data_IF_451025788487
#
_entry.id   IF_451025788487
#
_cell.length_a   1.000
_cell.length_b   1.000
_cell.length_c   1.000
_cell.angle_alpha   90.00
_cell.angle_beta   90.00
_cell.angle_gamma   90.00
#
_symmetry.space_group_name_H-M   'P 1'
#
loop_
_entity.id
_entity.type
_entity.pdbx_description
1 polymer ?
#
# COMPACT_ATOMS: atom_id res chain seq x y z
N UNK A 1 -37.10 41.38 26.00
CA UNK A 1 -35.71 40.26 26.15
C UNK A 1 -36.28 39.42 24.84
N UNK A 2 -37.50 38.81 24.34
CA UNK A 2 -37.63 38.37 23.41
C UNK A 2 -37.27 38.93 21.78
N UNK A 3 -37.71 40.08 22.18
CA UNK A 3 -37.69 40.92 20.38
C UNK A 3 -36.33 41.08 20.11
N UNK A 4 -35.26 41.47 21.30
CA UNK A 4 -33.95 41.53 21.16
C UNK A 4 -33.07 40.11 20.22
N UNK A 5 -33.71 39.09 20.96
CA UNK A 5 -33.07 37.84 20.48
C UNK A 5 -34.01 37.56 18.95
N UNK A 6 -34.39 37.36 18.95
CA UNK A 6 -35.37 37.66 17.37
C UNK A 6 -34.57 38.21 16.25
N UNK A 7 -34.39 39.49 17.38
CA UNK A 7 -33.16 40.39 16.12
C UNK A 7 -32.00 39.86 15.89
N UNK A 8 -31.61 39.58 17.33
CA UNK A 8 -30.02 39.04 16.77
C UNK A 8 -29.76 37.98 16.28
N UNK A 9 -30.88 36.56 16.21
CA UNK A 9 -30.81 35.90 15.64
C UNK A 9 -30.82 35.82 14.02
N UNK A 10 -31.50 36.86 13.58
CA UNK A 10 -31.82 37.09 11.99
C UNK A 10 -30.41 37.90 11.61
N UNK A 11 -29.41 38.76 12.64
CA UNK A 11 -28.17 38.96 12.28
C UNK A 11 -27.71 38.29 11.89
N UNK A 12 -27.13 37.09 12.78
CA UNK A 12 -26.87 36.12 12.70
C UNK A 12 -26.91 35.18 11.63
N UNK A 13 -28.04 35.09 11.13
CA UNK A 13 -28.58 34.49 9.37
C UNK A 13 -27.96 35.47 8.48
N UNK A 14 -28.06 36.99 8.78
CA UNK A 14 -27.98 37.35 7.81
C UNK A 14 -26.23 37.86 7.29
N UNK A 15 -25.80 37.86 8.23
CA UNK A 15 -24.41 37.30 8.47
C UNK A 15 -24.02 35.91 7.46
N UNK A 16 -24.87 34.88 8.12
CA UNK A 16 -24.11 33.81 7.12
C UNK A 16 -24.16 33.51 6.05
N UNK A 17 -25.66 34.39 5.80
CA UNK A 17 -26.02 34.31 4.36
C UNK A 17 -25.24 35.40 3.38
N UNK A 18 -24.91 36.38 3.77
CA UNK A 18 -23.90 37.69 3.31
C UNK A 18 -22.28 37.20 2.95
N UNK A 19 -21.92 36.67 4.21
CA UNK A 19 -20.23 36.32 4.19
C UNK A 19 -20.45 34.96 5.15
N UNK A 20 -20.64 33.63 4.88
CA UNK A 20 -20.11 32.41 5.63
C UNK A 20 -19.16 32.49 6.21
N UNK A 21 -19.34 32.14 7.51
CA UNK A 21 -18.16 32.14 8.53
C UNK A 21 -18.10 31.32 9.47
N UNK A 22 -17.38 30.27 9.69
CA UNK A 22 -16.97 29.31 10.88
C UNK A 22 -17.45 30.36 12.02
N UNK A 23 -17.19 31.61 12.51
CA UNK A 23 -17.04 32.36 13.98
C UNK A 23 -18.85 32.55 13.94
N UNK A 24 -19.42 33.08 12.85
CA UNK A 24 -20.99 33.88 12.69
C UNK A 24 -21.39 32.32 13.23
N UNK A 25 -21.04 30.62 12.27
CA UNK A 25 -21.93 29.63 12.63
C UNK A 25 -21.40 29.22 13.68
N UNK A 26 -20.88 29.02 14.79
CA UNK A 26 -20.33 28.56 15.62
C UNK A 26 -20.99 29.25 16.77
N UNK A 27 -20.97 30.96 16.14
CA UNK A 27 -21.97 31.85 17.39
C UNK A 27 -23.43 31.65 17.78
N UNK A 28 -24.09 31.12 15.79
CA UNK A 28 -25.18 31.02 15.69
C UNK A 28 -26.09 29.57 16.83
N UNK A 29 -24.77 28.29 16.64
CA UNK A 29 -25.38 27.13 17.04
C UNK A 29 -25.78 27.10 18.54
N UNK A 30 -24.55 27.83 18.89
CA UNK A 30 -24.45 28.36 20.10
C UNK A 30 -25.53 28.52 21.10
N UNK A 31 -25.76 29.65 20.38
CA UNK A 31 -26.59 30.70 21.09
C UNK A 31 -28.53 30.30 20.84
N UNK A 32 -28.43 29.88 20.02
CA UNK A 32 -29.52 29.04 19.20
C UNK A 32 -30.12 27.61 18.34
N UNK A 33 -29.45 26.62 19.22
CA UNK A 33 -29.59 25.28 18.91
C UNK A 33 -30.28 24.57 18.25
N UNK A 34 -31.93 25.55 18.68
CA UNK A 34 -32.82 25.18 18.13
C UNK A 34 -33.47 26.40 17.94
N UNK A 35 -32.93 27.80 17.24
CA UNK A 35 -33.60 28.26 16.29
C UNK A 35 -33.75 28.31 15.01
N UNK A 36 -35.41 29.25 14.82
CA UNK A 36 -35.97 29.49 13.79
C UNK A 36 -34.97 28.77 12.05
N UNK A 37 -34.18 29.46 12.06
CA UNK A 37 -33.38 29.18 11.14
C UNK A 37 -32.04 28.16 11.11
N UNK A 38 -32.22 27.38 12.26
CA UNK A 38 -30.79 26.74 11.89
C UNK A 38 -30.68 25.60 10.85
N UNK A 39 -31.55 25.18 10.25
CA UNK A 39 -31.66 24.38 8.88
C UNK A 39 -30.84 25.54 7.82
N UNK A 40 -31.52 26.68 7.72
CA UNK A 40 -30.42 27.86 6.77
C UNK A 40 -28.72 28.02 7.20
N UNK A 41 -28.78 27.63 8.74
CA UNK A 41 -27.72 28.38 8.74
C UNK A 41 -26.55 27.32 8.71
N UNK A 42 -27.37 25.96 8.69
CA UNK A 42 -26.22 24.97 8.54
C UNK A 42 -26.19 24.38 6.95
N UNK A 43 -27.02 25.35 6.09
CA UNK A 43 -27.04 24.73 4.67
C UNK A 43 -25.89 25.71 4.17
N UNK A 44 -25.91 26.63 5.08
CA UNK A 44 -25.01 27.88 4.42
C UNK A 44 -23.80 27.23 5.18
N UNK A 45 -23.57 26.63 5.86
CA UNK A 45 -22.38 26.70 6.53
C UNK A 45 -21.85 25.07 5.38
N UNK A 46 -22.08 24.21 5.08
CA UNK A 46 -22.39 22.69 4.52
C UNK A 46 -21.91 23.39 3.15
N UNK A 47 -22.66 24.24 2.30
CA UNK A 47 -22.28 24.93 0.95
C UNK A 47 -20.77 25.24 1.52
N UNK A 48 -20.49 26.38 2.51
CA UNK A 48 -18.97 27.07 2.48
C UNK A 48 -17.77 25.73 2.33
N UNK A 49 -18.09 24.77 3.39
CA UNK A 49 -17.34 23.43 3.59
C UNK A 49 -16.97 22.62 2.15
N UNK A 50 -17.85 22.94 1.27
CA UNK A 50 -17.77 21.96 0.08
C UNK A 50 -17.29 22.75 -0.55
N UNK A 51 -17.47 24.34 -0.64
CA UNK A 51 -16.88 25.21 -1.79
C UNK A 51 -15.21 24.93 -1.06
N UNK A 52 -14.92 25.10 0.13
CA UNK A 52 -13.33 25.18 0.78
C UNK A 52 -12.77 23.66 0.42
N UNK A 53 -13.49 22.82 0.16
CA UNK A 53 -13.21 21.88 -0.40
C UNK A 53 -12.83 21.55 -2.01
N UNK A 54 -13.74 22.00 -2.21
CA UNK A 54 -13.21 22.25 -3.91
C UNK A 54 -12.48 23.22 -4.46
N UNK A 55 -12.36 24.69 -3.98
CA UNK A 55 -11.07 25.29 -3.84
C UNK A 55 -10.11 25.00 -3.91
N UNK A 56 -9.36 24.20 -2.97
CA UNK A 56 -8.21 23.66 -2.28
C UNK A 56 -8.49 22.14 -1.42
N UNK A 57 -8.44 21.27 -2.60
CA UNK A 57 -8.54 19.94 -1.96
C UNK A 57 -7.26 19.24 -0.76
N UNK A 58 -7.69 19.95 0.15
CA UNK A 58 -6.32 19.52 1.03
C UNK A 58 -6.86 18.74 2.45
N UNK A 59 -5.95 17.74 3.15
CA UNK A 59 -6.09 17.44 4.27
C UNK A 59 -7.16 17.69 5.20
N UNK A 60 -6.59 19.11 5.20
CA UNK A 60 -6.91 19.81 6.50
C UNK A 60 -8.92 20.02 6.14
N UNK A 61 -8.83 20.47 4.55
CA UNK A 61 -10.33 20.90 4.10
C UNK A 61 -10.74 19.71 3.83
N UNK A 62 -11.06 18.45 3.92
CA UNK A 62 -11.41 17.45 3.69
C UNK A 62 -11.64 17.33 5.24
N UNK A 63 -11.10 16.99 6.31
CA UNK A 63 -10.83 16.88 7.69
C UNK A 63 -11.98 18.08 8.37
N UNK A 64 -12.13 19.07 7.83
CA UNK A 64 -13.12 20.30 8.18
C UNK A 64 -14.18 20.07 7.89
N UNK A 65 -14.98 19.71 6.07
CA UNK A 65 -15.88 19.11 5.97
C UNK A 65 -16.49 17.41 6.83
N UNK A 66 -15.99 16.75 6.96
CA UNK A 66 -16.14 15.20 7.65
C UNK A 66 -16.22 15.24 9.07
N UNK A 67 -15.36 16.06 9.55
CA UNK A 67 -15.50 16.03 11.39
C UNK A 67 -16.33 17.35 11.64
N UNK A 68 -16.66 18.00 10.91
CA UNK A 68 -17.49 18.72 11.61
C UNK A 68 -18.51 18.54 12.50
N UNK A 69 -18.39 18.64 14.21
CA UNK A 69 -19.10 17.80 14.67
C UNK A 69 -20.60 18.26 15.29
N UNK A 70 -20.80 19.86 14.59
CA UNK A 70 -21.72 20.19 14.40
C UNK A 70 -22.77 19.60 13.24
N UNK A 71 -22.04 19.69 12.34
CA UNK A 71 -22.76 19.05 10.64
C UNK A 71 -22.87 17.80 10.95
N UNK A 72 -22.10 16.99 11.92
CA UNK A 72 -21.99 15.40 12.21
C UNK A 72 -23.58 15.37 12.61
N UNK A 73 -23.49 15.84 14.62
CA UNK A 73 -24.57 15.78 14.69
C UNK A 73 -26.34 16.05 14.17
N UNK A 74 -25.87 17.62 13.40
CA UNK A 74 -27.29 18.09 12.62
C UNK A 74 -28.22 17.16 11.53
N UNK A 75 -27.01 16.45 10.97
CA UNK A 75 -27.28 15.67 9.51
C UNK A 75 -27.54 14.13 10.50
N UNK A 76 -27.30 13.54 11.27
CA UNK A 76 -27.36 12.39 11.92
C UNK A 76 -28.67 11.77 11.91
N UNK A 77 -29.75 13.31 12.55
CA UNK A 77 -31.11 13.02 12.38
C UNK A 77 -32.02 13.40 11.76
N UNK A 78 -31.59 13.71 10.64
CA UNK A 78 -31.98 14.65 9.47
C UNK A 78 -31.68 14.12 8.02
N UNK A 79 -31.12 13.08 7.75
CA UNK A 79 -30.93 12.48 6.62
C UNK A 79 -29.25 12.52 6.04
N UNK A 80 -29.30 12.46 4.77
CA UNK A 80 -28.02 12.38 4.56
C UNK A 80 -27.83 13.34 4.10
N UNK A 81 -25.91 13.96 4.22
CA UNK A 81 -25.57 15.32 4.35
C UNK A 81 -25.46 15.42 2.70
N UNK A 82 -26.00 17.09 2.61
CA UNK A 82 -25.83 17.35 1.06
C UNK A 82 -24.52 17.29 0.70
N UNK A 83 -24.10 17.09 -0.57
CA UNK A 83 -22.42 17.19 -1.32
C UNK A 83 -21.97 15.66 -0.70
N UNK A 84 -22.51 15.20 0.56
CA UNK A 84 -21.55 14.25 1.23
C UNK A 84 -20.45 13.16 -0.15
N UNK A 85 -21.80 12.59 -1.16
CA UNK A 85 -20.98 11.79 -2.01
C UNK A 85 -19.78 12.58 -2.90
N UNK A 86 -20.12 13.75 -3.25
CA UNK A 86 -19.68 14.53 -4.35
C UNK A 86 -17.72 15.00 -3.29
N UNK A 87 -17.77 15.04 -2.09
CA UNK A 87 -16.93 15.49 -1.35
C UNK A 87 -15.72 14.36 -1.47
N UNK A 88 -16.87 12.84 -1.28
CA UNK A 88 -16.33 11.27 -1.35
C UNK A 88 -15.56 10.83 -2.42
N UNK A 89 -16.31 11.80 -3.45
CA UNK A 89 -15.12 11.37 -4.77
C UNK A 89 -13.78 11.99 -4.92
N UNK A 90 -14.06 13.51 -4.51
CA UNK A 90 -13.23 14.50 -4.31
C UNK A 90 -12.13 14.18 -3.59
N UNK A 91 -12.29 13.35 -2.41
CA UNK A 91 -11.10 12.79 -1.24
C UNK A 91 -10.39 11.63 -1.98
N UNK A 92 -11.31 10.63 -2.91
CA UNK A 92 -10.67 9.27 -3.47
C UNK A 92 -9.80 9.86 -4.76
N UNK A 93 -10.24 10.31 -5.54
CA UNK A 93 -9.23 11.12 -5.97
C UNK A 93 -7.76 12.41 -5.92
N UNK A 94 -8.01 12.79 -5.16
CA UNK A 94 -7.41 13.26 -4.05
C UNK A 94 -6.41 12.51 -3.91
N UNK A 95 -6.78 11.58 -2.71
CA UNK A 95 -5.53 10.19 -2.44
C UNK A 95 -5.03 9.29 -3.41
N UNK A 96 -5.37 9.42 -5.09
CA UNK A 96 -5.26 8.64 -5.58
C UNK A 96 -3.69 9.40 -6.57
N UNK A 97 -4.19 10.85 -6.61
CA UNK A 97 -2.96 11.90 -7.19
C UNK A 97 -1.71 12.06 -6.18
N UNK A 98 -2.20 11.68 -4.74
CA UNK A 98 -1.03 11.69 -4.47
C UNK A 98 -0.27 10.13 -4.37
N UNK A 99 -0.63 9.25 -4.84
CA UNK A 99 0.04 8.21 -4.76
C UNK A 99 0.97 8.46 -6.66
N UNK A 100 0.30 8.78 -7.28
CA UNK A 100 0.67 9.27 -8.43
C UNK A 100 1.79 9.89 -8.59
N UNK A 101 1.75 10.83 -7.51
CA UNK A 101 2.75 12.00 -7.43
C UNK A 101 3.92 11.52 -6.70
N UNK A 102 3.75 10.14 -5.92
CA UNK A 102 5.15 9.13 -5.22
C UNK A 102 5.48 8.26 -6.39
N UNK A 103 4.65 7.58 -7.12
CA UNK A 103 5.50 6.92 -8.33
C UNK A 103 6.47 7.88 -8.71
N UNK A 104 6.85 8.39 -9.46
CA UNK A 104 7.49 9.03 -9.87
C UNK A 104 9.03 9.76 -8.71
N UNK A 105 8.89 9.65 -7.46
CA UNK A 105 9.58 10.01 -6.67
C UNK A 105 10.85 8.64 -6.22
N UNK A 106 9.96 7.49 -6.63
CA UNK A 106 10.63 5.82 -6.18
C UNK A 106 10.07 5.45 -4.69
N UNK A 107 10.27 6.05 -4.14
CA UNK A 107 9.49 6.26 -2.15
C UNK A 107 8.15 4.76 -2.27
N UNK A 108 8.80 3.51 -2.55
CA UNK A 108 7.70 1.97 -1.81
C UNK A 108 7.24 2.67 -0.56
N UNK A 109 7.76 2.81 0.22
CA UNK A 109 7.54 2.95 1.50
C UNK A 109 6.28 4.26 2.07
N UNK A 110 6.22 5.17 1.35
CA UNK A 110 5.50 5.85 1.22
C UNK A 110 4.63 5.63 0.28
N UNK A 111 4.43 5.10 -0.64
CA UNK A 111 2.81 4.48 -1.20
C UNK A 111 2.42 3.66 -0.63
N UNK A 112 3.06 2.64 0.50
CA UNK A 112 2.08 1.67 1.21
C UNK A 112 1.64 2.36 2.57
N UNK A 113 2.31 3.52 2.52
CA UNK A 113 1.67 4.02 3.82
C UNK A 113 0.41 4.95 3.25
N UNK A 114 0.55 5.32 2.16
CA UNK A 114 -0.90 6.42 1.21
C UNK A 114 -1.69 4.99 1.07
N UNK A 115 -1.61 4.08 0.74
CA UNK A 115 -2.20 2.88 0.04
C UNK A 115 -3.57 2.25 1.87
N UNK A 116 -1.79 2.30 2.72
CA UNK A 116 -2.80 1.70 3.92
C UNK A 116 -4.04 2.71 4.53
N UNK A 117 -3.22 4.95 4.55
CA UNK A 117 -4.66 5.51 4.66
C UNK A 117 -5.76 5.63 4.10
N UNK A 118 -5.40 5.15 2.63
CA UNK A 118 -6.76 4.95 1.41
C UNK A 118 -7.44 3.67 1.80
N UNK A 119 -7.38 2.67 2.53
CA UNK A 119 -7.97 1.47 2.42
C UNK A 119 -8.35 1.53 3.87
N UNK A 120 -8.11 2.38 4.74
CA UNK A 120 -8.68 2.44 6.30
C UNK A 120 -9.22 3.70 6.63
N UNK A 121 -9.30 4.76 5.69
CA UNK A 121 -9.95 6.00 6.18
C UNK A 121 -11.08 5.91 6.45
N UNK A 122 -11.82 6.71 7.11
CA UNK A 122 -13.25 6.47 7.81
C UNK A 122 -14.26 7.35 6.78
N UNK A 123 -13.39 8.23 5.77
CA UNK A 123 -14.60 8.45 4.97
C UNK A 123 -14.85 8.52 3.59
N UNK A 124 -14.61 7.36 2.67
CA UNK A 124 -15.09 6.21 2.19
C UNK A 124 -15.47 5.24 2.79
N UNK A 125 -16.54 5.22 1.73
CA UNK A 125 -17.67 3.72 2.11
C UNK A 125 -17.33 2.58 1.74
N UNK A 126 -17.40 1.15 1.58
CA UNK A 126 -16.71 -0.03 1.54
C UNK A 126 -16.86 0.08 0.19
N UNK A 127 -17.41 0.55 -0.95
CA UNK A 127 -18.12 0.68 -2.15
C UNK A 127 -18.21 1.42 -3.30
N UNK A 128 -17.20 2.83 -2.09
CA UNK A 128 -17.04 4.40 -3.13
C UNK A 128 -15.62 4.42 -3.66
N UNK A 129 -14.45 3.40 -2.94
CA UNK A 129 -13.14 3.23 -3.26
C UNK A 129 -13.24 2.79 -4.63
N UNK A 130 -13.00 3.94 -5.74
CA UNK A 130 -13.12 3.63 -7.13
C UNK A 130 -11.73 3.08 -8.13
N UNK A 131 -10.63 3.50 -6.92
CA UNK A 131 -9.24 3.00 -7.20
C UNK A 131 -8.51 2.15 -6.67
N UNK A 132 -9.14 1.39 -6.43
CA UNK A 132 -8.52 0.55 -5.48
C UNK A 132 -8.20 -0.62 -6.14
N UNK A 133 -8.36 -1.33 -7.62
CA UNK A 133 -7.59 -2.35 -8.29
C UNK A 133 -6.32 -1.44 -8.56
N UNK A 134 -6.38 -0.17 -8.81
CA UNK A 134 -4.83 0.39 -9.56
C UNK A 134 -3.67 0.63 -8.06
N UNK A 135 -4.14 0.80 -6.84
CA UNK A 135 -3.82 1.02 -5.51
C UNK A 135 -3.36 -0.52 -5.42
N UNK A 136 -4.11 -1.53 -5.53
CA UNK A 136 -3.78 -2.70 -5.22
C UNK A 136 -2.45 -3.44 -5.68
N UNK A 137 -2.46 -3.29 -7.32
CA UNK A 137 -1.41 -3.22 -8.26
C UNK A 137 0.05 -1.92 -7.84
N UNK A 138 -0.37 -1.02 -7.73
CA UNK A 138 0.40 -0.30 -6.93
C UNK A 138 1.41 -0.94 -5.62
N UNK A 139 0.51 -1.15 -4.71
CA UNK A 139 1.28 -2.09 -3.28
C UNK A 139 2.08 -2.99 -4.07
N UNK A 140 1.26 -4.31 -4.60
CA UNK A 140 2.16 -5.00 -5.27
C UNK A 140 3.41 -4.93 -5.90
N UNK A 141 3.80 -3.74 -6.70
CA UNK A 141 4.64 -3.31 -7.53
C UNK A 141 5.46 -2.59 -6.29
N UNK A 142 5.28 -1.75 -5.15
CA UNK A 142 5.88 -1.45 -4.16
C UNK A 142 6.44 -1.94 -3.11
N UNK A 143 5.82 -3.41 -3.43
CA UNK A 143 6.35 -4.96 -2.54
C UNK A 143 7.35 -5.55 -3.33
N UNK A 144 7.54 -5.63 -4.36
CA UNK A 144 8.03 -6.34 -5.10
C UNK A 144 10.02 -5.13 -5.40
N UNK A 145 9.60 -4.17 -5.26
CA UNK A 145 10.87 -3.22 -5.47
C UNK A 145 11.78 -3.30 -4.48
N UNK A 146 10.66 -3.52 -3.09
CA UNK A 146 11.91 -3.76 -1.56
C UNK A 146 12.19 -5.19 -1.44
N UNK A 147 11.72 -6.08 -2.32
CA UNK A 147 12.03 -7.15 -2.46
C UNK A 147 13.27 -7.34 -2.71
N UNK A 148 13.07 -6.92 -4.02
CA UNK A 148 14.51 -7.09 -5.35
C UNK A 148 15.68 -7.24 -4.15
N UNK A 149 16.23 -6.18 -3.52
CA UNK A 149 17.21 -6.08 -3.31
C UNK A 149 17.49 -6.88 -2.00
N UNK A 150 16.45 -7.22 -1.27
CA UNK A 150 16.23 -8.41 -0.13
C UNK A 150 16.79 -9.92 -0.91
N UNK A 151 16.66 -9.91 -1.50
CA UNK A 151 17.40 -10.92 -2.57
C UNK A 151 18.54 -11.25 -2.81
N UNK A 152 19.65 -11.74 -1.74
CA UNK A 152 20.77 -12.40 -1.69
C UNK A 152 21.38 -13.28 -2.16
N UNK A 153 21.03 -14.11 -1.60
CA UNK A 153 21.35 -15.87 -1.48
C UNK A 153 20.20 -16.63 -1.52
N UNK A 154 20.32 -17.85 -1.17
CA UNK A 154 19.34 -18.96 -1.06
C UNK A 154 18.58 -18.59 0.32
N UNK A 155 18.80 -18.48 1.35
CA UNK A 155 18.27 -17.78 2.54
C UNK A 155 16.97 -17.08 2.32
N UNK A 156 17.41 -15.97 1.60
CA UNK A 156 16.39 -15.23 1.06
C UNK A 156 15.28 -15.70 0.43
N UNK A 157 14.82 -16.96 0.04
CA UNK A 157 14.18 -17.66 -0.99
C UNK A 157 13.04 -17.38 -0.11
N UNK A 158 12.73 -17.80 1.02
CA UNK A 158 12.26 -17.88 1.77
C UNK A 158 10.91 -16.15 1.46
N UNK A 159 11.45 -15.17 2.09
CA UNK A 159 11.18 -13.86 1.07
C UNK A 159 9.99 -14.15 0.08
N UNK A 160 10.62 -14.55 -1.02
CA UNK A 160 10.21 -14.55 -2.64
C UNK A 160 8.45 -15.57 -2.33
N UNK A 161 9.20 -16.91 -1.42
CA UNK A 161 8.21 -17.61 -1.51
C UNK A 161 6.87 -16.81 -0.91
N UNK A 162 6.42 -16.00 0.47
CA UNK A 162 5.71 -15.63 1.07
C UNK A 162 5.40 -14.68 -0.25
N UNK A 163 5.90 -13.58 -0.80
CA UNK A 163 5.42 -12.78 -2.14
C UNK A 163 4.86 -13.71 -2.78
N UNK A 164 5.27 -14.19 -3.50
CA UNK A 164 4.42 -15.46 -4.72
C UNK A 164 2.78 -16.10 -4.34
N UNK A 165 3.03 -15.95 -2.86
CA UNK A 165 2.01 -17.11 -1.77
C UNK A 165 0.69 -15.74 -1.88
N UNK A 166 0.68 -14.50 -1.54
CA UNK A 166 0.35 -13.10 -0.84
C UNK A 166 0.00 -12.07 -2.26
N UNK A 167 0.48 -12.28 -3.29
CA UNK A 167 0.83 -11.16 -4.28
C UNK A 167 0.07 -12.07 -5.48
N UNK A 168 -1.13 -11.22 -6.51
CA UNK A 168 -2.01 -11.53 -7.63
C UNK A 168 -1.22 -11.64 -8.98
N UNK A 169 -0.63 -10.15 -8.99
CA UNK A 169 -0.55 -10.08 -10.36
C UNK A 169 0.48 -10.85 -11.00
N UNK A 170 0.37 -11.28 -12.03
CA UNK A 170 0.96 -12.29 -12.94
C UNK A 170 2.57 -11.27 -13.15
N UNK A 171 2.69 -10.25 -13.25
CA UNK A 171 3.99 -9.35 -14.19
C UNK A 171 4.80 -9.63 -12.74
N UNK A 172 4.60 -9.35 -11.73
CA UNK A 172 5.03 -9.09 -10.51
C UNK A 172 5.65 -10.61 -9.82
N UNK A 173 4.85 -11.56 -10.24
CA UNK A 173 4.79 -13.40 -10.07
C UNK A 173 5.82 -13.86 -11.06
N UNK A 174 5.97 -13.71 -12.00
CA UNK A 174 7.05 -13.76 -13.14
C UNK A 174 8.42 -12.94 -12.65
N UNK A 175 8.47 -11.58 -12.82
CA UNK A 175 9.39 -11.46 -12.16
C UNK A 175 10.02 -11.68 -10.84
N UNK A 176 9.51 -11.97 -9.65
CA UNK A 176 9.78 -13.00 -8.43
C UNK A 176 10.19 -14.49 -8.75
N UNK A 177 9.55 -15.04 -9.81
CA UNK A 177 10.72 -16.09 -10.15
C UNK A 177 11.71 -16.16 -11.06
N UNK A 178 11.73 -14.89 -11.77
CA UNK A 178 12.55 -14.99 -12.43
C UNK A 178 14.26 -14.49 -11.64
N UNK A 179 14.01 -14.05 -10.43
CA UNK A 179 14.75 -13.48 -9.33
C UNK A 179 14.98 -14.98 -8.58
N UNK A 180 14.08 -15.84 -8.48
CA UNK A 180 14.42 -17.28 -7.57
C UNK A 180 15.36 -18.01 -8.59
N UNK A 181 15.18 -18.09 -9.89
CA UNK A 181 15.97 -18.79 -10.55
C UNK A 181 17.26 -19.10 -10.29
N UNK A 182 18.40 -17.98 -9.93
CA UNK A 182 19.71 -18.23 -10.01
C UNK A 182 19.80 -19.12 -8.68
N UNK A 183 18.98 -19.04 -7.91
CA UNK A 183 19.00 -19.92 -6.62
C UNK A 183 18.48 -21.07 -6.16
N UNK A 184 17.53 -21.66 -7.13
CA UNK A 184 16.32 -22.77 -7.34
C UNK A 184 17.03 -23.75 -7.98
N UNK A 185 18.11 -23.58 -8.52
CA UNK A 185 18.57 -24.78 -9.78
C UNK A 185 19.74 -25.30 -9.21
N UNK A 186 19.30 -25.67 -7.56
CA UNK A 186 20.04 -27.08 -7.16
C UNK A 186 18.85 -28.34 -7.66
N UNK A 187 19.39 -29.02 -8.79
CA UNK A 187 18.68 -30.09 -8.93
C UNK A 187 19.84 -31.17 -8.15
N UNK A 188 19.57 -32.46 -7.33
CA UNK A 188 19.95 -33.62 -7.29
C UNK A 188 19.36 -34.74 -7.91
N UNK A 189 20.00 -35.26 -8.46
CA UNK A 189 19.85 -36.11 -9.23
C UNK A 189 20.77 -37.68 -8.39
N UNK A 190 19.97 -38.40 -8.02
CA UNK A 190 20.67 -39.18 -7.49
C UNK A 190 20.51 -40.61 -8.12
N UNK A 191 21.40 -41.74 -8.28
CA UNK A 191 21.77 -42.81 -9.01
C UNK A 191 21.85 -43.55 -7.63
N UNK A 192 21.72 -44.83 -7.77
CA UNK A 192 22.54 -46.18 -6.56
C UNK A 192 23.83 -45.62 -7.03
N UNK A 193 24.64 -45.52 -7.69
CA UNK A 193 26.20 -45.29 -7.59
C UNK A 193 26.63 -43.43 -7.46
N UNK A 194 25.61 -42.76 -7.92
CA UNK A 194 26.29 -41.23 -8.22
C UNK A 194 24.99 -40.04 -7.49
N UNK A 195 25.47 -39.05 -6.93
CA UNK A 195 24.18 -38.18 -6.45
C UNK A 195 24.86 -36.91 -7.07
N UNK A 196 24.58 -36.19 -8.45
CA UNK A 196 24.85 -34.99 -8.71
C UNK A 196 24.61 -34.00 -8.53
N UNK A 197 25.05 -32.29 -7.85
CA UNK A 197 24.27 -31.39 -7.44
C UNK A 197 24.32 -30.03 -8.65
N UNK A 198 23.83 -29.71 -8.78
CA UNK A 198 23.64 -28.90 -9.83
C UNK A 198 23.07 -27.25 -9.55
N UNK A 199 23.97 -26.36 -9.89
CA UNK A 199 23.57 -25.43 -9.74
C UNK A 199 23.16 -24.15 -11.29
N UNK A 200 22.38 -23.46 -11.01
CA UNK A 200 22.06 -22.93 -12.45
C UNK A 200 22.10 -23.63 -13.83
N UNK A 201 21.64 -25.22 -13.05
CA UNK A 201 21.73 -25.89 -15.01
C UNK A 201 23.28 -26.67 -14.69
N UNK A 202 23.88 -26.06 -14.01
CA UNK A 202 25.67 -26.59 -13.92
C UNK A 202 25.60 -27.72 -13.15
N UNK A 203 26.78 -28.36 -13.58
CA UNK A 203 27.22 -29.54 -12.57
C UNK A 203 28.09 -28.91 -11.73
N UNK A 204 27.81 -28.77 -10.18
CA UNK A 204 28.83 -28.29 -8.92
C UNK A 204 29.65 -29.34 -8.62
N UNK A 205 28.47 -30.70 -8.18
CA UNK A 205 29.34 -31.36 -7.08
C UNK A 205 28.87 -32.62 -7.90
N UNK A 206 29.76 -33.94 -8.07
CA UNK A 206 29.10 -35.19 -8.03
C UNK A 206 30.20 -36.14 -7.08
N UNK A 207 29.24 -36.70 -6.48
CA UNK A 207 29.37 -37.59 -5.52
C UNK A 207 29.42 -39.15 -6.07
N UNK A 208 30.36 -39.87 -6.16
CA UNK A 208 30.31 -41.60 -6.40
C UNK A 208 30.61 -42.29 -5.98
N UNK A 209 30.62 -43.46 -5.66
CA UNK A 209 30.99 -44.35 -5.19
C UNK A 209 31.08 -45.68 -5.92
N UNK A 210 32.64 -46.00 -5.75
CA UNK A 210 32.91 -47.10 -6.34
C UNK A 210 33.62 -48.56 -5.67
N UNK A 211 33.88 -49.21 -6.28
CA UNK A 211 34.84 -50.29 -5.50
C UNK A 211 36.08 -49.86 -4.80
N UNK A 212 36.99 -48.23 -5.23
CA UNK A 212 37.94 -47.46 -4.50
C UNK A 212 37.46 -47.25 -3.51
N UNK A 213 36.27 -46.12 -3.53
CA UNK A 213 35.68 -45.58 -2.29
C UNK A 213 35.02 -44.96 -2.67
N UNK A 214 34.18 -43.33 -1.86
CA UNK A 214 33.70 -42.24 -2.16
C UNK A 214 34.74 -41.63 -3.24
N UNK A 215 34.01 -41.03 -4.06
CA UNK A 215 35.16 -39.97 -5.07
C UNK A 215 33.84 -38.72 -4.66
N UNK A 216 34.60 -37.45 -4.54
CA UNK A 216 33.44 -36.34 -4.60
C UNK A 216 34.81 -35.33 -5.72
N UNK A 217 33.80 -35.21 -6.50
CA UNK A 217 34.46 -34.15 -7.84
C UNK A 217 33.45 -33.17 -7.39
N UNK A 218 34.12 -31.57 -7.43
CA UNK A 218 33.66 -30.15 -7.79
C UNK A 218 34.34 -29.76 -8.74
N UNK A 219 33.26 -28.96 -9.02
CA UNK A 219 32.97 -28.06 -10.60
C UNK A 219 32.91 -26.67 -9.95
N UNK A 220 33.84 -25.63 -10.74
CA UNK A 220 34.08 -24.85 -10.03
C UNK A 220 33.94 -23.09 -11.80
N UNK A 221 32.79 -23.22 -11.24
CA UNK A 221 32.76 -21.56 -12.73
C UNK A 221 33.08 -20.25 -12.45
N UNK A 222 34.13 -19.45 -13.41
CA UNK A 222 33.73 -18.00 -12.94
C UNK A 222 32.27 -17.54 -13.21
N UNK A 223 32.32 -15.68 -12.91
CA UNK A 223 30.94 -15.17 -13.23
C UNK A 223 30.48 -15.10 -14.20
N UNK A 224 31.37 -15.46 -15.65
CA UNK A 224 30.80 -15.77 -16.92
C UNK A 224 30.21 -16.98 -17.06
N UNK A 225 30.30 -18.16 -16.37
CA UNK A 225 30.03 -19.23 -16.13
C UNK A 225 30.84 -20.89 -16.89
N UNK A 226 32.15 -19.89 -16.84
CA UNK A 226 33.42 -21.18 -17.74
C UNK A 226 33.71 -21.37 -16.32
N UNK A 227 33.67 -23.08 -16.66
CA UNK A 227 34.55 -24.10 -15.96
C UNK A 227 35.75 -23.68 -15.51
N UNK A 228 36.37 -23.19 -14.68
CA UNK A 228 37.97 -22.67 -14.45
C UNK A 228 38.51 -24.03 -13.49
N UNK A 229 38.07 -24.49 -12.80
CA UNK A 229 38.45 -25.51 -11.94
C UNK A 229 37.83 -26.83 -11.56
N UNK A 230 38.61 -27.67 -11.65
CA UNK A 230 37.71 -29.43 -11.16
C UNK A 230 38.65 -30.09 -10.14
N UNK A 231 38.12 -30.26 -8.93
CA UNK A 231 38.73 -30.67 -8.05
C UNK A 231 38.13 -32.07 -7.37
N UNK A 232 38.76 -33.37 -7.66
CA UNK A 232 38.64 -34.35 -7.28
C UNK A 232 39.11 -34.98 -6.17
N UNK A 233 38.55 -35.73 -5.28
CA UNK A 233 38.98 -35.77 -3.64
C UNK A 233 38.40 -37.55 -3.86
N UNK A 234 39.26 -38.93 -3.29
CA UNK A 234 39.12 -39.68 -2.90
C UNK A 234 38.93 -40.25 -1.88
N UNK A 235 37.87 -40.46 -1.21
CA UNK A 235 37.85 -40.72 0.53
C UNK A 235 37.19 -42.70 0.66
N UNK A 236 38.46 -43.32 1.44
CA UNK A 236 38.31 -44.89 1.32
C UNK A 236 38.23 -45.06 3.23
N UNK A 237 37.44 -45.65 3.01
CA UNK A 237 36.71 -45.52 4.76
C UNK A 237 36.80 -43.97 5.61
N UNK A 238 36.16 -43.12 5.51
CA UNK A 238 36.16 -41.59 5.56
C UNK A 238 37.37 -40.93 6.09
N UNK A 239 38.91 -41.46 5.03
CA UNK A 239 39.95 -40.68 5.32
C UNK A 239 40.14 -40.45 4.13
N UNK A 240 41.01 -39.12 2.79
CA UNK A 240 41.70 -38.97 2.20
C UNK A 240 42.15 -40.08 1.92
N UNK A 241 42.05 -40.62 0.42
CA UNK A 241 43.31 -41.34 -0.38
C UNK A 241 44.70 -40.61 -0.61
N UNK A 242 45.72 -40.99 0.02
CA UNK A 242 46.70 -40.07 -0.51
C UNK A 242 46.75 -40.48 -2.45
#
# INVERSE_FOLDING_TARGET
LQRLQNLREVALLEGMLKTPSPAIYRTYVKEYPDGKFIAQVNASENVRLYQLVKAAPTPANFKAFFEDPEMQKYYQTRGPRPYLAEVRTLYDDFLFQRIDSLKKGGNATAIRQIIDDYKNTPYLATGTRTHLNDLEYLSEKADFELLKPAIVNSESLGLLQEFLKTHKYKEFRDQANALRAPFVLQAIVSTPTAVKYYTQGRLTKCCETDSTGNITTSYIYNDKGQLTTVLSVTEKNGQPAN
#
